data_IF_912356032523
#
_entry.id   IF_912356032523
#
_cell.length_a   1.000
_cell.length_b   1.000
_cell.length_c   1.000
_cell.angle_alpha   90.00
_cell.angle_beta   90.00
_cell.angle_gamma   90.00
#
_symmetry.space_group_name_H-M   'P 1'
#
loop_
_entity.id
_entity.type
_entity.pdbx_description
1 polymer ?
#
# COMPACT_ATOMS: atom_id res chain seq x y z
N UNK A 1 -18.56 0.84 4.91
CA UNK A 1 -17.50 0.54 5.67
C UNK A 1 -16.33 0.88 5.42
N UNK A 2 -16.08 2.41 5.99
CA UNK A 2 -14.90 3.09 5.82
C UNK A 2 -13.50 2.62 6.28
N UNK A 3 -13.35 1.97 7.42
CA UNK A 3 -12.18 1.50 7.83
C UNK A 3 -13.13 -0.38 8.21
N UNK A 4 -11.46 -0.97 8.21
CA UNK A 4 -11.67 -2.43 8.63
C UNK A 4 -11.68 -2.40 9.95
N UNK A 5 -10.98 -2.14 10.76
CA UNK A 5 -10.78 -2.80 12.00
C UNK A 5 -10.27 -1.22 12.56
N UNK A 6 -10.36 -1.03 14.42
CA UNK A 6 -9.90 0.01 14.87
C UNK A 6 -8.54 -0.47 15.95
N UNK A 7 -8.04 0.57 16.05
CA UNK A 7 -6.44 0.17 17.11
C UNK A 7 -6.39 -0.86 17.98
N UNK A 8 -7.74 -0.15 18.81
CA UNK A 8 -7.72 -1.32 20.11
C UNK A 8 -8.12 -2.83 19.59
N UNK A 9 -8.77 -3.11 18.34
CA UNK A 9 -8.96 -4.32 18.00
C UNK A 9 -8.06 -4.98 17.48
N UNK A 10 -6.91 -4.41 16.79
CA UNK A 10 -6.20 -5.07 15.94
C UNK A 10 -5.16 -6.24 16.95
N UNK A 11 -5.11 -5.57 18.14
CA UNK A 11 -4.44 -6.70 19.11
C UNK A 11 -5.09 -7.88 19.42
N UNK A 12 -6.10 -8.13 18.96
CA UNK A 12 -7.11 -9.26 18.82
C UNK A 12 -6.59 -10.54 17.87
N UNK A 13 -5.95 -9.82 16.81
CA UNK A 13 -5.83 -10.34 15.66
C UNK A 13 -4.14 -11.84 15.19
N UNK A 14 -4.32 -11.96 16.53
CA UNK A 14 -3.11 -13.00 16.83
C UNK A 14 -2.70 -14.10 15.89
N UNK A 15 -3.29 -14.26 15.21
CA UNK A 15 -3.56 -15.68 14.49
C UNK A 15 -3.59 -14.91 12.68
N UNK A 16 -3.64 -13.87 12.39
CA UNK A 16 -4.03 -13.28 10.95
C UNK A 16 -3.09 -13.35 10.09
N UNK A 17 -2.29 -14.51 9.37
CA UNK A 17 -1.53 -14.63 8.40
C UNK A 17 -1.37 -13.67 7.57
N UNK A 18 -2.63 -13.62 7.19
CA UNK A 18 -2.83 -13.37 5.43
C UNK A 18 -3.97 -11.75 5.23
N UNK A 19 -4.20 -10.89 5.33
CA UNK A 19 -4.58 -9.46 5.00
C UNK A 19 -5.35 -9.29 3.43
N UNK A 20 -6.15 -9.57 3.09
CA UNK A 20 -6.60 -9.29 1.78
C UNK A 20 -7.84 -7.73 1.76
N UNK A 21 -7.99 -6.87 1.39
CA UNK A 21 -8.92 -6.02 0.78
C UNK A 21 -8.97 -5.56 -0.96
N UNK A 22 -10.26 -6.07 -1.21
CA UNK A 22 -10.23 -6.28 -2.47
C UNK A 22 -11.88 -5.13 -2.87
N UNK A 23 -11.73 -4.67 -4.04
CA UNK A 23 -12.73 -3.70 -4.21
C UNK A 23 -14.11 -2.85 -3.59
N UNK A 24 -13.24 -2.82 -2.25
CA UNK A 24 -13.91 -1.60 -1.39
C UNK A 24 -14.01 -0.27 -1.60
N UNK A 25 -14.60 0.17 -2.60
CA UNK A 25 -14.96 1.69 -3.27
C UNK A 25 -14.95 2.85 -2.30
N UNK A 26 -15.60 2.68 -0.74
CA UNK A 26 -16.36 3.37 0.51
C UNK A 26 -14.94 3.46 1.32
N UNK A 27 -14.03 2.51 1.02
CA UNK A 27 -12.80 2.69 2.20
C UNK A 27 -11.26 3.66 2.23
N UNK A 28 -11.49 4.01 3.86
CA UNK A 28 -10.64 5.19 2.92
C UNK A 28 -8.98 5.21 3.91
N UNK A 29 -9.36 4.14 5.23
CA UNK A 29 -8.39 3.72 5.92
C UNK A 29 -8.38 2.42 6.47
N UNK A 30 -7.55 1.23 6.56
CA UNK A 30 -7.64 0.15 7.14
C UNK A 30 -7.70 -0.18 8.68
N UNK A 31 -7.41 0.42 9.46
CA UNK A 31 -6.63 0.56 10.56
C UNK A 31 -7.78 2.20 11.28
N UNK A 32 -8.83 2.26 11.67
CA UNK A 32 -9.21 3.09 12.42
C UNK A 32 -8.62 3.58 13.60
N UNK A 33 -8.27 4.87 13.99
CA UNK A 33 -8.21 5.03 15.42
C UNK A 33 -9.07 5.01 16.27
N UNK A 34 -9.02 4.40 17.53
CA UNK A 34 -9.97 4.71 18.45
C UNK A 34 -10.12 5.88 19.33
N UNK A 35 -8.96 6.91 19.31
CA UNK A 35 -8.88 8.08 19.71
C UNK A 35 -8.31 7.79 20.91
N UNK A 36 -7.97 7.02 21.53
CA UNK A 36 -7.32 6.46 23.11
C UNK A 36 -5.15 6.01 22.30
N UNK A 37 -4.69 7.19 22.69
CA UNK A 37 -3.33 7.26 22.91
C UNK A 37 -2.60 6.27 23.89
N UNK A 38 -2.82 5.66 24.51
CA UNK A 38 -2.70 4.75 25.83
C UNK A 38 -1.72 3.75 25.15
N UNK A 39 -1.87 3.00 23.51
CA UNK A 39 -0.97 2.43 22.89
C UNK A 39 -0.38 2.91 21.78
N UNK A 40 0.98 3.60 22.15
CA UNK A 40 1.66 4.32 21.07
C UNK A 40 2.12 3.20 19.58
N UNK A 41 2.02 2.33 19.82
CA UNK A 41 2.24 0.45 19.06
C UNK A 41 1.12 0.09 18.64
N UNK A 42 0.85 -0.50 17.19
CA UNK A 42 0.03 -1.82 16.78
C UNK A 42 1.22 -2.34 16.34
N UNK A 43 0.46 -3.34 16.58
CA UNK A 43 1.29 -4.47 16.23
C UNK A 43 0.98 -6.29 15.14
N UNK A 44 1.25 -6.03 14.22
CA UNK A 44 0.73 -6.79 13.44
C UNK A 44 1.40 -8.55 13.58
N UNK A 45 1.25 -8.83 14.56
CA UNK A 45 2.51 -9.75 15.01
C UNK A 45 2.93 -10.78 14.09
N UNK A 46 1.96 -11.81 13.25
CA UNK A 46 1.88 -12.83 12.18
C UNK A 46 2.15 -12.38 10.93
N UNK A 47 1.42 -11.20 10.45
CA UNK A 47 0.57 -10.62 9.41
C UNK A 47 2.21 -11.16 8.44
N UNK A 48 2.03 -11.76 7.25
CA UNK A 48 2.98 -12.13 6.04
C UNK A 48 2.99 -11.50 4.89
N UNK A 49 1.31 -11.20 4.70
CA UNK A 49 0.94 -10.96 3.26
C UNK A 49 -0.30 -9.82 3.51
N UNK A 50 -0.08 -8.88 2.63
CA UNK A 50 -0.91 -7.90 2.95
C UNK A 50 -1.12 -7.51 1.37
N UNK A 51 -2.89 -7.61 0.57
CA UNK A 51 -3.07 -6.99 0.05
C UNK A 51 -4.14 -6.31 -0.24
N UNK A 52 -3.58 -5.30 -0.87
CA UNK A 52 -5.01 -3.64 -1.06
C UNK A 52 -5.17 -3.58 -2.44
N UNK A 53 -6.63 -4.19 -3.22
CA UNK A 53 -6.84 -3.96 -4.33
C UNK A 53 -8.21 -3.27 -4.68
N UNK A 54 -8.30 -2.41 -5.53
CA UNK A 54 -8.83 -1.13 -6.19
C UNK A 54 -10.19 -0.70 -5.14
N UNK A 55 -8.99 0.04 -3.87
CA UNK A 55 -9.48 0.28 -3.14
C UNK A 55 -9.43 2.20 -3.20
N UNK A 56 -10.55 2.45 -4.46
CA UNK A 56 -10.51 4.11 -5.06
C UNK A 56 -10.99 5.31 -4.45
N UNK A 57 -10.83 5.24 -2.66
CA UNK A 57 -11.17 5.76 -1.89
C UNK A 57 -9.98 5.68 -0.92
N UNK A 58 -8.78 4.68 -1.11
CA UNK A 58 -8.16 4.58 0.36
C UNK A 58 -7.49 5.71 0.09
N UNK A 59 -6.62 6.51 1.41
CA UNK A 59 -5.66 6.97 1.34
C UNK A 59 -4.46 6.62 2.41
N UNK A 60 -4.37 6.57 3.44
CA UNK A 60 -3.81 5.87 3.48
C UNK A 60 -4.09 4.00 4.87
N UNK A 61 -3.41 3.35 5.50
CA UNK A 61 -3.33 2.33 6.20
C UNK A 61 -3.95 2.24 7.17
N UNK A 62 -3.26 3.27 7.97
CA UNK A 62 -4.05 3.71 9.17
C UNK A 62 -4.25 5.26 9.26
N UNK A 63 -4.91 5.81 10.59
CA UNK A 63 -5.08 7.11 10.56
C UNK A 63 -4.57 7.65 11.57
N UNK A 64 -4.21 6.69 12.73
CA UNK A 64 -3.50 7.26 14.03
C UNK A 64 -2.18 7.58 13.60
N UNK A 65 -1.73 8.35 14.80
CA UNK A 65 -0.14 8.33 14.79
C UNK A 65 0.41 7.59 15.83
N UNK A 66 0.37 6.20 15.31
CA UNK A 66 1.26 4.92 15.87
C UNK A 66 2.06 4.46 15.21
N UNK A 67 3.20 3.81 15.78
CA UNK A 67 4.60 3.04 15.47
C UNK A 67 3.29 2.03 15.08
N UNK A 68 3.32 1.54 13.57
CA UNK A 68 2.76 0.08 13.55
C UNK A 68 4.32 -0.81 12.99
N UNK A 69 4.39 -1.51 14.05
CA UNK A 69 5.04 -2.73 13.84
C UNK A 69 4.74 -4.05 12.99
N UNK A 70 5.25 -4.93 12.23
CA UNK A 70 4.82 -5.79 10.87
C UNK A 70 5.91 -6.78 11.12
N UNK A 71 6.26 -7.59 12.10
CA UNK A 71 7.62 -8.16 12.55
C UNK A 71 7.83 -9.35 11.42
N UNK A 72 6.66 -9.78 11.02
CA UNK A 72 6.67 -10.85 9.67
C UNK A 72 6.09 -10.28 8.55
N UNK A 73 5.86 -9.66 8.64
CA UNK A 73 5.70 -8.59 6.82
C UNK A 73 6.45 -9.08 5.68
N UNK A 74 6.08 -10.03 4.83
CA UNK A 74 7.17 -10.36 3.90
C UNK A 74 6.69 -10.07 2.47
N UNK A 75 5.47 -9.95 2.37
CA UNK A 75 4.92 -9.34 1.37
C UNK A 75 3.68 -8.40 1.15
N UNK A 76 3.58 -7.36 0.56
CA UNK A 76 2.61 -6.42 0.13
C UNK A 76 2.89 -6.08 -1.41
N UNK A 77 1.36 -6.46 -1.59
CA UNK A 77 0.76 -6.29 -2.83
C UNK A 77 -0.25 -4.97 -3.11
N UNK A 78 -0.24 -3.96 -3.78
CA UNK A 78 -0.72 -2.74 -4.14
C UNK A 78 -1.35 -2.34 -5.26
N UNK A 79 -2.37 -2.28 -5.75
CA UNK A 79 -2.79 -2.07 -6.81
C UNK A 79 -3.94 -1.41 -7.09
N UNK A 80 -4.78 -0.42 -8.38
CA UNK A 80 -5.22 0.15 -7.98
C UNK A 80 -6.00 1.46 -7.11
N UNK A 81 -4.91 1.51 -6.40
CA UNK A 81 -4.82 2.57 -5.04
C UNK A 81 -4.78 4.19 -5.16
N UNK A 82 -5.83 4.71 -6.37
CA UNK A 82 -5.12 5.70 -7.12
C UNK A 82 -5.19 6.97 -6.04
N UNK A 83 -5.49 7.13 -4.99
CA UNK A 83 -5.48 7.84 -3.92
C UNK A 83 -4.41 7.87 -2.67
N UNK A 84 -3.96 6.84 -2.87
CA UNK A 84 -3.15 6.39 -1.89
C UNK A 84 -1.49 6.88 -2.18
N UNK A 85 -1.12 7.79 -1.48
CA UNK A 85 -0.02 8.67 -2.08
C UNK A 85 1.02 8.05 -1.31
N UNK A 86 1.07 7.51 0.51
CA UNK A 86 1.94 6.82 1.41
C UNK A 86 1.72 5.62 1.79
N UNK A 87 2.30 4.57 2.46
CA UNK A 87 1.56 3.50 2.75
C UNK A 87 0.97 3.95 4.11
N UNK A 88 1.72 4.78 4.88
CA UNK A 88 1.49 5.42 6.08
C UNK A 88 2.27 6.52 6.09
N UNK A 89 1.91 7.20 7.55
CA UNK A 89 2.42 8.95 7.68
C UNK A 89 3.20 8.43 8.89
N UNK A 90 2.94 7.17 9.83
CA UNK A 90 3.31 7.44 11.27
C UNK A 90 4.75 6.70 11.20
N UNK A 91 5.41 6.45 12.26
CA UNK A 91 6.76 5.10 12.11
C UNK A 91 6.30 3.88 11.67
N UNK A 92 6.74 3.25 11.00
CA UNK A 92 6.21 1.79 10.43
C UNK A 92 7.77 0.53 10.19
N UNK A 93 7.61 -0.15 11.01
CA UNK A 93 8.78 -1.11 11.53
C UNK A 93 8.43 -2.43 10.75
N UNK A 94 9.35 -2.81 9.26
CA UNK A 94 8.60 -3.83 8.81
C UNK A 94 10.13 -4.42 8.23
N UNK A 95 10.72 -5.14 9.36
CA UNK A 95 12.10 -5.89 9.09
C UNK A 95 12.37 -7.14 8.18
N UNK A 96 11.41 -7.16 7.68
CA UNK A 96 11.52 -8.58 6.56
C UNK A 96 10.94 -8.12 5.52
N UNK A 97 10.18 -6.92 5.23
CA UNK A 97 9.68 -6.34 4.10
C UNK A 97 10.69 -5.89 2.95
N UNK A 98 10.98 -6.76 1.83
CA UNK A 98 11.80 -6.26 1.05
C UNK A 98 11.26 -6.23 -0.81
N UNK A 99 9.71 -6.46 -0.76
CA UNK A 99 9.26 -6.13 -1.94
C UNK A 99 8.07 -5.86 -1.73
N UNK A 100 7.30 -5.29 -2.69
CA UNK A 100 5.92 -4.36 -3.04
C UNK A 100 5.43 -4.86 -4.41
N UNK A 101 4.43 -5.62 -4.07
CA UNK A 101 4.49 -6.28 -6.05
C UNK A 101 2.83 -4.87 -6.26
N UNK A 102 2.68 -5.22 -7.62
CA UNK A 102 1.59 -4.29 -8.20
C UNK A 102 0.75 -5.36 -8.81
N UNK A 103 0.73 -6.29 -8.93
CA UNK A 103 -0.18 -7.49 -8.97
C UNK A 103 0.20 -8.15 -7.95
N UNK A 104 -0.53 -10.04 -8.17
CA UNK A 104 -0.67 -10.81 -7.45
C UNK A 104 0.45 -11.81 -8.44
N UNK A 105 0.65 -11.30 -9.57
CA UNK A 105 1.38 -11.97 -10.54
C UNK A 105 3.24 -11.29 -10.90
N UNK A 106 2.74 -10.39 -10.02
CA UNK A 106 4.44 -9.70 -10.13
C UNK A 106 5.30 -10.28 -9.30
N UNK A 107 6.33 -11.22 -9.48
CA UNK A 107 7.20 -12.14 -9.28
C UNK A 107 8.42 -11.11 -8.98
N UNK A 108 8.94 -10.03 -9.25
CA UNK A 108 9.92 -8.83 -8.83
C UNK A 108 9.54 -8.12 -8.18
N UNK A 109 8.49 -7.44 -8.03
CA UNK A 109 7.94 -6.68 -7.52
C UNK A 109 9.20 -5.38 -7.27
N UNK A 110 9.22 -4.09 -6.43
CA UNK A 110 9.96 -3.38 -6.36
C UNK A 110 9.94 -2.82 -4.79
N UNK A 111 11.36 -2.36 -4.30
CA UNK A 111 12.24 -1.59 -3.29
C UNK A 111 12.75 -0.59 -3.25
N UNK A 112 12.05 0.23 -2.48
CA UNK A 112 12.93 1.50 -2.41
C UNK A 112 13.78 2.27 -1.02
N UNK A 113 14.09 1.01 -0.30
CA UNK A 113 14.79 1.14 1.07
C UNK A 113 13.24 1.07 1.83
N UNK A 114 12.24 1.80 1.64
CA UNK A 114 11.04 1.61 2.80
C UNK A 114 9.98 1.35 2.14
N UNK A 115 8.56 0.66 2.71
CA UNK A 115 7.15 0.70 2.34
C UNK A 115 7.23 2.23 1.63
N UNK A 116 7.27 3.12 2.82
CA UNK A 116 6.19 4.49 1.96
C UNK A 116 7.06 5.28 0.52
N UNK A 117 8.54 4.57 0.41
CA UNK A 117 9.11 5.75 -0.27
C UNK A 117 8.92 4.42 -1.53
N UNK A 118 8.59 3.21 -1.51
CA UNK A 118 8.19 2.40 -2.74
C UNK A 118 6.69 2.50 -3.01
N UNK A 119 5.87 3.11 -2.34
CA UNK A 119 4.14 3.34 -2.30
C UNK A 119 4.41 4.50 -3.29
N UNK A 120 5.44 5.99 -2.76
CA UNK A 120 5.48 7.06 -3.57
C UNK A 120 6.15 6.86 -4.99
N UNK A 121 7.06 6.16 -5.00
CA UNK A 121 7.29 5.88 -6.36
C UNK A 121 6.62 5.16 -7.38
N UNK A 122 5.51 4.22 -6.43
CA UNK A 122 4.54 3.53 -7.94
C UNK A 122 3.65 4.55 -8.12
N UNK A 123 3.32 5.70 -7.48
CA UNK A 123 2.45 6.67 -8.28
C UNK A 123 2.93 7.72 -8.84
N UNK A 124 4.16 8.02 -8.40
CA UNK A 124 4.68 8.69 -9.29
C UNK A 124 4.81 8.35 -10.31
N UNK A 125 5.49 7.50 -11.05
CA UNK A 125 5.38 6.90 -12.41
C UNK A 125 4.29 6.63 -13.00
N UNK A 126 3.35 6.63 -12.08
CA UNK A 126 1.35 6.55 -12.99
C UNK A 126 1.25 7.95 -13.36
N UNK A 127 1.65 9.35 -12.48
CA UNK A 127 1.18 10.34 -13.13
C UNK A 127 1.55 11.24 -13.99
N UNK A 128 3.11 10.20 -14.90
CA UNK A 128 4.03 11.28 -16.08
C UNK A 128 2.75 10.68 -17.24
N UNK A 129 1.55 10.04 -17.34
CA UNK A 129 0.70 9.44 -18.21
C UNK A 129 -0.54 10.40 -18.58
N UNK A 130 0.39 12.06 -18.46
CA UNK A 130 -0.83 12.88 -18.05
C UNK A 130 -2.30 13.02 -19.43
N UNK A 131 -2.17 12.18 -20.51
CA UNK A 131 -3.02 11.91 -21.32
C UNK A 131 -3.97 10.78 -21.66
N UNK A 132 -3.46 9.84 -20.97
CA UNK A 132 -3.71 8.09 -21.39
C UNK A 132 -5.20 7.85 -20.82
N UNK A 133 -6.15 7.42 -21.68
CA UNK A 133 -7.52 7.03 -21.54
C UNK A 133 -7.87 5.84 -21.15
N UNK A 134 -6.46 4.68 -21.75
CA UNK A 134 -7.10 3.46 -21.03
C UNK A 134 -5.57 2.82 -21.53
N UNK A 135 -4.77 1.68 -20.79
CA UNK A 135 -3.65 1.46 -21.07
C UNK A 135 -4.05 -0.17 -20.29
N UNK A 136 -4.01 -1.29 -21.24
CA UNK A 136 -4.01 -2.51 -21.28
C UNK A 136 -3.31 -3.41 -21.63
N UNK A 137 -2.33 -3.98 -20.59
CA UNK A 137 -1.21 -4.44 -20.77
C UNK A 137 -1.00 -6.45 -20.11
N UNK A 138 -1.04 -7.37 -21.12
CA UNK A 138 -1.45 -8.71 -21.14
C UNK A 138 -0.73 -9.74 -21.89
N UNK A 139 0.10 -10.49 -20.79
CA UNK A 139 0.70 -11.10 -20.76
C UNK A 139 2.15 -10.69 -21.56
N UNK A 140 3.09 -10.08 -20.91
CA UNK A 140 4.42 -9.35 -21.56
C UNK A 140 5.04 -9.11 -20.03
N UNK A 141 6.44 -9.84 -20.78
CA UNK A 141 7.67 -9.58 -20.20
C UNK A 141 8.33 -8.01 -20.80
N UNK A 142 7.22 -6.96 -20.23
CA UNK A 142 7.57 -5.60 -20.87
C UNK A 142 8.62 -4.73 -19.55
N UNK A 143 10.24 -4.90 -20.24
CA UNK A 143 11.00 -4.06 -19.01
C UNK A 143 10.87 -2.48 -18.48
N UNK A 144 10.26 -1.73 -19.67
CA UNK A 144 10.33 -0.61 -19.24
C UNK A 144 8.95 0.25 -20.15
N UNK A 145 8.26 1.00 -19.80
CA UNK A 145 6.93 1.68 -20.57
C UNK A 145 7.80 3.29 -20.18
N UNK A 146 8.04 3.87 -21.08
CA UNK A 146 8.35 5.23 -20.46
C UNK A 146 7.52 6.25 -21.92
N UNK A 147 7.12 7.69 -21.06
CA UNK A 147 5.98 8.33 -21.62
C UNK A 147 7.30 9.63 -21.77
N UNK A 148 7.16 10.00 -22.89
CA UNK A 148 8.87 10.84 -23.23
C UNK A 148 7.84 12.40 -23.78
N UNK A 149 8.10 13.18 -22.19
CA UNK A 149 7.58 14.55 -22.66
C UNK A 149 8.28 15.23 -24.19
N UNK A 150 7.74 16.05 -24.67
CA UNK A 150 8.05 17.03 -25.57
C UNK A 150 8.68 17.89 -25.14
N UNK A 151 10.06 17.65 -25.31
CA UNK A 151 11.01 19.16 -25.37
C UNK A 151 10.09 19.89 -26.23
N UNK A 152 9.92 21.78 -25.43
CA UNK A 152 9.29 22.43 -26.40
C UNK A 152 10.93 22.78 -26.67
N UNK A 153 10.97 22.99 -27.91
CA UNK A 153 12.77 23.56 -28.28
C UNK A 153 12.13 25.32 -29.19
N UNK A 154 12.76 26.37 -28.31
CA UNK A 154 12.94 27.45 -28.29
C UNK A 154 11.57 28.31 -29.16
#
# INVERSE_FOLDING_TARGET
MSELITSFKVQSLVCLVTMRIRECEVMREVVASDGDEASYEIVFRVLKRLELHCLQNLTSFCSGNYTLWCPSLEQVTLSQCPRMKNFYQGELITPKLHKVQSTETDFWGRWAGDLNATVEQLYKEAKDLHQLKSLIVDSCGVEEIVSKSVEESD
#
